data_IF_444119652131
#
_entry.id   IF_444119652131
#
_cell.length_a   1.000
_cell.length_b   1.000
_cell.length_c   1.000
_cell.angle_alpha   90.00
_cell.angle_beta   90.00
_cell.angle_gamma   90.00
#
_symmetry.space_group_name_H-M   'P 1'
#
loop_
_entity.id
_entity.type
_entity.pdbx_description
1 polymer ?
#
# COMPACT_ATOMS: atom_id res chain seq x y z
N UNK A 1 21.94 -12.61 -13.05
CA UNK A 1 21.97 -11.05 -13.00
C UNK A 1 23.10 -11.03 -11.47
N UNK A 2 23.84 -9.67 -11.91
CA UNK A 2 25.14 -9.04 -10.75
C UNK A 2 24.66 -9.05 -10.01
N UNK A 3 23.47 -9.54 -9.09
CA UNK A 3 23.45 -9.56 -8.07
C UNK A 3 23.73 -10.58 -6.66
N UNK A 4 24.37 -10.73 -5.51
CA UNK A 4 24.33 -11.61 -4.84
C UNK A 4 22.85 -12.36 -4.51
N UNK A 5 22.50 -13.42 -4.30
CA UNK A 5 20.89 -13.68 -3.28
C UNK A 5 21.73 -13.52 -1.99
N UNK A 6 20.13 -12.98 -1.34
CA UNK A 6 20.45 -12.83 0.43
C UNK A 6 18.75 -13.54 0.78
N UNK A 7 18.78 -13.17 1.79
CA UNK A 7 17.49 -13.78 2.20
C UNK A 7 16.97 -12.77 3.64
N UNK A 8 15.84 -12.80 3.81
CA UNK A 8 15.04 -12.18 4.60
C UNK A 8 14.89 -12.86 6.04
N UNK A 9 14.39 -12.37 7.41
CA UNK A 9 13.41 -13.29 8.76
C UNK A 9 12.58 -13.41 7.98
N UNK A 10 11.88 -14.35 8.38
CA UNK A 10 10.41 -14.66 8.04
C UNK A 10 9.90 -14.63 6.99
N UNK A 11 11.09 -14.99 5.92
CA UNK A 11 10.58 -14.77 4.64
C UNK A 11 9.86 -15.88 3.96
N UNK A 12 8.56 -16.28 3.19
CA UNK A 12 8.19 -17.31 2.84
C UNK A 12 7.96 -18.19 1.28
N UNK A 13 8.04 -19.50 1.27
CA UNK A 13 7.99 -19.68 -0.47
C UNK A 13 6.31 -19.95 -0.76
N UNK A 14 5.79 -19.28 -1.65
CA UNK A 14 4.29 -19.86 -2.42
C UNK A 14 4.53 -20.12 -3.33
N UNK A 15 4.17 -21.67 -3.67
CA UNK A 15 4.00 -22.09 -5.22
C UNK A 15 6.31 -22.23 -5.85
N UNK A 16 6.63 -22.58 -4.84
CA UNK A 16 8.51 -23.27 -5.27
C UNK A 16 9.02 -21.03 -5.24
N UNK A 17 8.45 -19.97 -5.29
CA UNK A 17 9.05 -18.91 -5.22
C UNK A 17 9.41 -18.07 -3.88
N UNK A 18 10.03 -18.12 -3.45
CA UNK A 18 10.60 -16.84 -1.89
C UNK A 18 9.74 -15.51 -2.07
N UNK A 19 9.12 -14.93 -1.19
CA UNK A 19 8.60 -14.00 -0.98
C UNK A 19 9.12 -12.95 0.85
N UNK A 20 9.65 -12.28 0.45
CA UNK A 20 10.32 -11.49 -0.87
C UNK A 20 11.89 -11.93 -1.27
N UNK A 21 11.93 -11.69 -2.88
CA UNK A 21 13.37 -11.98 -3.12
C UNK A 21 14.41 -11.07 -2.87
N UNK A 22 15.69 -11.04 -2.34
CA UNK A 22 16.27 -10.32 -2.05
C UNK A 22 17.70 -10.66 -2.36
N UNK A 23 18.05 -9.03 -2.67
CA UNK A 23 19.31 -9.06 -3.72
C UNK A 23 20.16 -8.37 -2.74
N UNK A 24 21.60 -9.14 -2.96
CA UNK A 24 22.60 -8.57 -2.12
C UNK A 24 23.58 -7.78 -3.26
N UNK A 25 24.55 -6.48 -2.72
CA UNK A 25 25.76 -5.97 -4.09
C UNK A 25 26.63 -7.48 -3.96
N UNK A 26 27.41 -7.58 -5.13
CA UNK A 26 27.94 -8.30 -5.47
C UNK A 26 29.40 -8.35 -5.07
N UNK A 27 29.93 -7.30 -4.35
CA UNK A 27 30.61 -7.14 -3.00
C UNK A 27 30.81 -6.04 -3.00
N UNK A 28 31.29 -5.33 -1.57
CA UNK A 28 31.06 -4.64 -0.37
C UNK A 28 32.15 -3.14 -1.42
N UNK A 29 32.44 -3.14 -2.32
CA UNK A 29 33.16 -2.46 -2.76
C UNK A 29 31.68 -1.66 -4.56
N UNK A 30 31.02 -2.67 -4.46
CA UNK A 30 30.24 -2.23 -5.64
C UNK A 30 28.82 -1.75 -4.54
N UNK A 31 28.59 -1.45 -3.82
CA UNK A 31 27.37 -1.44 -2.76
C UNK A 31 27.21 0.60 -3.05
N UNK A 32 27.63 1.13 -3.41
CA UNK A 32 27.02 2.61 -3.90
C UNK A 32 25.27 2.38 -4.79
N UNK A 33 24.90 3.57 -3.90
CA UNK A 33 23.62 3.51 -4.85
C UNK A 33 23.66 3.62 -5.92
N UNK A 34 24.77 4.51 -7.10
CA UNK A 34 25.11 4.15 -8.19
C UNK A 34 25.44 3.37 -8.76
N UNK A 35 25.78 2.49 -7.77
CA UNK A 35 25.99 0.72 -7.93
C UNK A 35 24.89 0.02 -8.40
N UNK A 36 23.66 -0.01 -7.01
CA UNK A 36 22.95 -0.39 -7.42
C UNK A 36 21.97 0.06 -8.56
N UNK A 37 22.15 1.30 -9.26
CA UNK A 37 21.43 2.02 -10.23
C UNK A 37 21.63 1.17 -11.27
N UNK A 38 22.74 1.44 -11.22
CA UNK A 38 23.59 0.96 -13.06
C UNK A 38 23.57 -0.94 -12.91
N UNK A 39 23.36 -1.48 -11.84
CA UNK A 39 23.08 -2.90 -11.69
C UNK A 39 22.00 -3.59 -12.33
N UNK A 40 20.26 -2.22 -11.45
CA UNK A 40 19.57 -2.46 -12.04
C UNK A 40 19.15 -2.35 -13.46
N UNK A 41 20.04 -1.38 -14.08
CA UNK A 41 19.76 -0.97 -15.68
C UNK A 41 20.28 -1.88 -16.59
N UNK A 42 21.44 -2.27 -15.74
CA UNK A 42 21.78 -4.04 -17.26
C UNK A 42 20.88 -4.99 -16.67
N UNK A 43 20.05 -4.89 -15.60
CA UNK A 43 19.27 -6.58 -15.60
C UNK A 43 18.03 -6.04 -15.73
N UNK A 44 17.42 -5.03 -16.49
CA UNK A 44 16.03 -4.46 -15.85
C UNK A 44 14.81 -5.43 -16.07
N UNK A 45 14.91 -6.07 -17.23
CA UNK A 45 14.18 -6.81 -17.68
C UNK A 45 14.00 -8.12 -16.79
N UNK A 46 15.44 -8.83 -16.65
CA UNK A 46 15.27 -10.22 -15.45
C UNK A 46 14.93 -9.41 -14.06
N UNK A 47 15.01 -8.57 -13.71
CA UNK A 47 14.25 -7.53 -12.20
C UNK A 47 12.53 -7.41 -12.83
N UNK A 48 12.64 -7.41 -13.49
CA UNK A 48 10.84 -6.78 -13.97
C UNK A 48 10.09 -9.02 -13.77
N UNK A 49 10.72 -9.59 -14.29
CA UNK A 49 10.49 -10.39 -14.46
C UNK A 49 10.69 -11.46 -12.84
N UNK A 50 11.51 -11.26 -12.40
CA UNK A 50 11.74 -11.52 -11.01
C UNK A 50 10.46 -10.74 -9.86
N UNK A 51 10.10 -9.28 -10.11
CA UNK A 51 9.48 -8.66 -9.52
C UNK A 51 7.94 -9.41 -9.89
N UNK A 52 7.49 -9.89 -10.83
CA UNK A 52 6.23 -10.40 -11.30
C UNK A 52 5.96 -11.94 -11.29
N UNK A 53 7.18 -12.55 -10.70
CA UNK A 53 7.07 -13.71 -10.14
C UNK A 53 7.07 -14.02 -8.59
N UNK A 54 8.00 -12.85 -8.39
CA UNK A 54 8.15 -12.96 -6.85
C UNK A 54 6.99 -12.13 -6.13
N UNK A 55 6.53 -11.10 -6.60
CA UNK A 55 5.87 -10.17 -6.00
C UNK A 55 6.55 -8.92 -5.53
N UNK A 56 7.55 -9.12 -4.65
CA UNK A 56 8.25 -7.95 -4.30
C UNK A 56 10.10 -8.38 -4.03
N UNK A 57 10.57 -7.33 -4.72
CA UNK A 57 12.12 -7.58 -4.86
C UNK A 57 12.62 -6.40 -3.24
N UNK A 58 13.70 -7.15 -2.33
CA UNK A 58 14.57 -6.81 -1.31
C UNK A 58 15.98 -5.98 -1.77
N UNK A 59 16.14 -5.17 -2.29
CA UNK A 59 18.04 -4.22 -2.39
C UNK A 59 18.25 -3.86 -1.09
N UNK A 60 19.49 -5.26 -0.01
CA UNK A 60 19.71 -4.61 1.09
C UNK A 60 21.37 -5.09 0.96
N UNK A 61 21.96 -4.29 2.24
CA UNK A 61 23.41 -3.84 1.71
C UNK A 61 23.73 -2.75 0.83
N UNK A 62 23.55 -2.33 -0.01
CA UNK A 62 23.51 -1.10 -0.69
C UNK A 62 23.77 0.35 0.07
N UNK A 63 24.50 1.38 -0.35
CA UNK A 63 24.75 2.44 0.54
C UNK A 63 24.00 3.12 -0.20
N UNK A 64 22.29 3.34 -0.13
CA UNK A 64 21.13 4.25 -0.24
C UNK A 64 21.07 5.08 1.24
N UNK A 65 21.69 6.40 0.78
CA UNK A 65 21.90 7.84 2.00
C UNK A 65 21.03 9.00 2.00
N UNK A 66 20.35 9.24 1.17
CA UNK A 66 19.55 10.00 0.69
C UNK A 66 18.59 9.91 -0.14
N UNK A 67 17.20 11.17 -0.24
CA UNK A 67 16.35 10.52 -1.18
C UNK A 67 16.30 10.59 -2.78
N UNK A 68 17.45 11.60 -3.23
CA UNK A 68 18.05 11.66 -4.22
C UNK A 68 18.71 10.41 -4.93
N UNK A 69 19.51 9.54 -3.91
CA UNK A 69 20.00 8.54 -4.38
C UNK A 69 18.30 7.28 -4.72
N UNK A 70 17.17 7.68 -4.25
CA UNK A 70 16.59 6.48 -4.47
C UNK A 70 16.02 7.08 -5.70
N UNK A 71 15.81 8.66 -6.20
CA UNK A 71 15.49 8.72 -7.58
C UNK A 71 16.09 8.23 -8.67
N UNK A 72 17.50 8.45 -8.63
CA UNK A 72 18.18 7.29 -9.31
C UNK A 72 18.08 5.72 -9.58
N UNK A 73 18.24 5.06 -8.69
CA UNK A 73 17.12 3.77 -8.19
C UNK A 73 16.06 3.77 -9.05
N UNK A 74 14.81 4.23 -8.84
CA UNK A 74 13.33 4.35 -9.18
C UNK A 74 13.61 4.49 -10.81
N UNK A 75 14.60 5.75 -11.03
CA UNK A 75 14.94 5.80 -12.71
C UNK A 75 15.43 4.99 -13.61
N UNK A 76 16.20 4.27 -12.58
CA UNK A 76 17.01 3.08 -13.33
C UNK A 76 16.47 2.09 -13.94
N UNK A 77 14.77 1.43 -13.36
CA UNK A 77 13.95 0.40 -13.59
C UNK A 77 13.10 0.86 -14.67
N UNK A 78 12.86 2.26 -15.09
CA UNK A 78 12.51 2.78 -16.20
C UNK A 78 11.17 2.65 -16.55
N UNK A 79 10.85 2.48 -15.32
CA UNK A 79 9.16 3.13 -15.08
C UNK A 79 8.22 4.50 -15.29
N UNK A 80 7.25 4.91 -15.45
CA UNK A 80 6.64 6.08 -16.07
C UNK A 80 5.94 5.97 -14.33
N UNK A 81 6.71 7.76 -13.91
CA UNK A 81 5.99 8.00 -12.78
C UNK A 81 4.36 8.11 -12.82
N UNK A 82 4.21 7.79 -11.26
CA UNK A 82 2.68 8.12 -11.34
C UNK A 82 2.65 9.48 -9.98
N UNK A 83 2.27 10.73 -10.85
CA UNK A 83 2.17 11.92 -9.79
C UNK A 83 1.23 11.51 -8.94
N UNK A 84 2.04 12.00 -7.29
CA UNK A 84 1.66 11.40 -6.09
C UNK A 84 1.14 12.79 -5.43
N UNK A 85 -0.44 13.46 -5.28
CA UNK A 85 -1.12 14.75 -4.90
C UNK A 85 -1.31 14.37 -3.70
N UNK A 86 -1.74 13.46 -2.85
CA UNK A 86 -2.37 13.03 -1.88
C UNK A 86 -2.03 13.24 -0.52
N UNK A 87 -1.36 14.33 -0.25
CA UNK A 87 -1.36 14.99 1.36
C UNK A 87 0.06 14.69 1.64
N UNK A 88 1.09 14.52 0.84
CA UNK A 88 2.23 13.59 1.15
C UNK A 88 3.72 14.75 0.96
N UNK A 89 4.71 14.92 1.44
CA UNK A 89 5.79 15.84 1.72
C UNK A 89 6.43 15.51 0.66
N UNK A 90 6.76 15.71 -0.77
CA UNK A 90 8.16 15.50 -1.17
C UNK A 90 9.21 15.95 -0.80
N UNK A 91 10.26 15.05 -1.19
CA UNK A 91 11.86 14.95 -0.55
C UNK A 91 12.97 14.74 -1.20
N UNK A 92 12.31 14.12 -2.75
CA UNK A 92 13.00 14.79 -3.73
C UNK A 92 12.10 14.27 -5.19
N UNK A 93 12.99 14.53 -6.05
CA UNK A 93 12.05 13.97 -7.42
C UNK A 93 11.36 12.79 -7.58
N UNK A 94 10.28 12.70 -7.53
CA UNK A 94 9.32 11.05 -7.24
C UNK A 94 9.44 10.35 -5.88
N UNK A 95 10.23 11.42 -5.14
CA UNK A 95 10.35 10.61 -3.60
C UNK A 95 9.60 11.39 -2.90
N UNK A 96 8.60 10.72 -1.87
CA UNK A 96 7.68 11.48 -1.06
C UNK A 96 7.83 10.58 0.33
N UNK A 97 7.06 11.34 1.52
CA UNK A 97 7.18 10.58 2.67
C UNK A 97 6.06 9.99 2.49
N UNK A 98 6.56 8.67 3.23
CA UNK A 98 5.53 7.39 3.39
C UNK A 98 4.15 7.92 4.43
N UNK A 99 2.93 7.06 4.45
CA UNK A 99 2.35 7.74 6.02
C UNK A 99 2.47 8.53 7.10
N UNK A 100 2.20 9.50 6.75
CA UNK A 100 2.50 10.19 8.51
C UNK A 100 1.67 10.25 9.77
N UNK A 101 0.89 8.86 10.06
CA UNK A 101 0.30 8.58 10.88
C UNK A 101 1.35 8.12 12.00
N UNK A 102 0.77 8.58 13.11
CA UNK A 102 1.57 7.74 14.21
C UNK A 102 2.26 6.69 14.06
N UNK A 103 3.17 6.70 14.10
CA UNK A 103 3.89 5.30 14.39
C UNK A 103 3.74 3.98 15.09
N UNK A 104 3.02 4.71 16.31
CA UNK A 104 2.49 2.78 17.04
C UNK A 104 1.69 3.32 16.75
N UNK A 105 0.90 3.30 15.97
CA UNK A 105 -0.66 2.89 15.03
C UNK A 105 -0.21 1.78 13.82
N UNK A 106 -0.78 0.44 13.90
CA UNK A 106 -1.19 -0.09 13.28
C UNK A 106 -1.56 0.25 11.66
N UNK A 107 -1.35 0.03 10.17
CA UNK A 107 -1.94 0.32 9.50
C UNK A 107 -2.36 -0.98 8.89
N UNK A 108 -3.29 -1.51 8.23
CA UNK A 108 -3.53 -2.66 8.01
C UNK A 108 -3.20 -3.22 6.64
N UNK A 109 -2.92 -4.23 5.83
CA UNK A 109 -2.85 -4.75 4.66
C UNK A 109 -4.13 -4.06 3.98
N UNK A 110 -3.18 -3.23 2.35
CA UNK A 110 -4.10 -3.08 1.33
C UNK A 110 -2.98 -3.25 0.01
N UNK A 111 -3.87 -2.68 -1.21
CA UNK A 111 -3.44 -2.11 -2.38
C UNK A 111 -3.36 -0.99 -1.92
N UNK A 112 -2.14 -0.08 -2.36
CA UNK A 112 -1.79 1.72 -2.64
C UNK A 112 -3.04 1.91 -3.73
N UNK A 113 -3.62 2.91 -2.96
CA UNK A 113 -4.52 3.63 -3.54
C UNK A 113 -5.67 2.91 -4.22
N UNK A 114 -6.25 1.76 -3.66
CA UNK A 114 -6.85 0.18 -4.18
C UNK A 114 -8.30 1.23 -4.28
N UNK A 115 -8.85 2.75 -4.05
CA UNK A 115 -10.28 2.85 -4.07
C UNK A 115 -10.17 4.20 -5.36
N UNK A 116 -9.33 4.01 -5.86
CA UNK A 116 -9.02 5.85 -6.55
C UNK A 116 -8.92 4.83 -8.35
N UNK A 117 -9.49 5.48 -9.07
CA UNK A 117 -9.59 4.89 -10.77
C UNK A 117 -8.70 4.88 -11.17
N UNK A 118 -7.50 5.42 -10.93
CA UNK A 118 -6.10 5.34 -11.19
C UNK A 118 -5.48 4.93 -9.98
N UNK A 119 -4.50 3.89 -10.16
CA UNK A 119 -3.59 3.11 -8.69
C UNK A 119 -2.16 3.13 -9.59
N UNK A 120 -1.69 2.76 -8.72
CA UNK A 120 -0.38 2.46 -9.03
C UNK A 120 0.24 0.89 -9.22
N UNK A 121 1.00 0.87 -10.41
CA UNK A 121 1.56 -0.59 -10.54
C UNK A 121 2.25 -1.35 -9.58
N UNK A 122 3.36 -0.55 -9.76
CA UNK A 122 4.75 -0.75 -8.78
C UNK A 122 4.75 0.20 -7.41
N UNK A 123 5.46 0.37 -6.18
CA UNK A 123 5.60 0.89 -5.38
C UNK A 123 7.13 0.29 -4.67
N UNK A 124 7.48 1.94 -4.50
CA UNK A 124 9.26 1.62 -3.97
C UNK A 124 8.64 1.92 -2.87
N UNK A 125 9.89 1.38 -1.23
CA UNK A 125 9.99 2.02 0.62
C UNK A 125 11.14 2.04 0.24
N UNK A 126 11.73 3.40 0.70
CA UNK A 126 13.11 3.07 1.21
C UNK A 126 13.26 3.55 2.59
N UNK A 127 14.20 3.02 3.22
CA UNK A 127 14.61 3.46 4.61
C UNK A 127 15.24 4.11 4.71
N UNK A 128 15.44 5.19 4.75
CA UNK A 128 16.32 6.56 5.51
C UNK A 128 16.63 6.02 7.09
N UNK A 129 15.46 6.11 7.83
CA UNK A 129 15.75 5.27 9.41
C UNK A 129 15.09 4.87 9.50
N UNK A 130 15.86 3.34 10.24
CA UNK A 130 14.63 2.50 10.81
C UNK A 130 14.39 3.18 12.08
N UNK A 131 13.21 2.32 12.68
CA UNK A 131 12.48 2.27 13.74
C UNK A 131 13.62 1.76 14.94
N UNK A 132 14.18 2.29 15.97
CA UNK A 132 14.69 1.74 17.15
C UNK A 132 14.19 0.46 17.55
N UNK A 133 12.61 0.27 17.97
CA UNK A 133 11.61 -0.97 17.90
C UNK A 133 10.49 -1.21 16.62
N UNK A 134 10.24 -2.45 16.32
CA UNK A 134 9.61 -3.00 15.63
C UNK A 134 9.55 -1.82 14.34
N UNK A 135 7.73 -1.27 13.99
CA UNK A 135 7.74 -0.28 12.85
C UNK A 135 8.21 -0.87 11.54
N UNK A 136 7.97 -2.47 11.02
CA UNK A 136 8.22 -3.21 10.01
C UNK A 136 7.57 -2.45 8.98
N UNK A 137 7.47 -2.48 7.67
CA UNK A 137 6.54 -2.18 6.73
C UNK A 137 6.54 -3.81 6.26
N UNK A 138 5.06 -4.88 6.66
CA UNK A 138 4.65 -5.95 6.11
C UNK A 138 3.73 -6.28 4.91
N UNK A 139 4.44 -7.39 4.19
CA UNK A 139 4.02 -7.45 2.72
C UNK A 139 3.08 -8.95 2.73
N UNK A 140 2.24 -8.81 1.60
CA UNK A 140 1.64 -10.16 1.62
C UNK A 140 1.16 -10.37 0.18
N UNK A 141 0.98 -11.53 -0.06
CA UNK A 141 0.67 -11.75 -2.17
C UNK A 141 -0.49 -11.80 -1.85
N UNK A 142 -1.18 -10.88 -2.66
CA UNK A 142 -2.22 -11.04 -2.26
C UNK A 142 -3.30 -11.96 -3.21
N UNK A 143 -2.39 -12.74 -4.05
CA UNK A 143 -3.00 -14.08 -4.38
C UNK A 143 -3.49 -15.14 -4.04
N UNK A 144 -2.38 -15.21 -2.59
CA UNK A 144 -2.50 -16.19 -2.06
C UNK A 144 -3.50 -15.74 -0.93
N UNK A 145 -4.02 -14.35 -0.37
CA UNK A 145 -5.04 -14.00 -0.25
C UNK A 145 -6.29 -14.67 -0.94
N UNK A 146 -6.76 -14.43 -1.83
CA UNK A 146 -7.56 -14.68 -2.55
C UNK A 146 -8.24 -16.23 -2.74
N UNK A 147 -6.98 -17.09 -3.47
CA UNK A 147 -7.09 -18.55 -3.07
C UNK A 147 -7.05 -19.73 -1.39
N UNK A 148 -6.76 -18.47 -0.92
CA UNK A 148 -7.23 -18.99 0.56
C UNK A 148 -8.54 -19.00 1.15
N UNK A 149 -8.81 -17.38 0.85
CA UNK A 149 -10.48 -17.03 1.44
C UNK A 149 -11.42 -18.00 -0.34
N UNK A 150 -11.02 -17.97 -1.20
CA UNK A 150 -11.93 -19.03 -2.43
C UNK A 150 -11.72 -20.44 -2.04
N UNK A 151 -10.64 -21.13 -1.10
CA UNK A 151 -10.85 -22.71 -0.47
C UNK A 151 -11.42 -22.50 0.48
N UNK A 152 -12.00 -21.59 1.61
CA UNK A 152 -12.01 -21.84 3.23
C UNK A 152 -13.47 -21.59 2.64
N UNK A 153 -14.07 -20.40 2.34
CA UNK A 153 -15.60 -20.01 1.75
C UNK A 153 -15.83 -19.80 0.37
N UNK A 154 -15.67 -20.65 -0.04
CA UNK A 154 -16.29 -20.43 -2.02
C UNK A 154 -17.46 -19.95 -1.94
N UNK A 155 -18.72 -19.94 -1.16
CA UNK A 155 -19.93 -19.29 -1.45
C UNK A 155 -19.84 -18.24 -1.15
N UNK A 156 -19.24 -17.64 0.14
CA UNK A 156 -19.38 -16.24 0.39
C UNK A 156 -18.36 -15.50 -0.36
N UNK A 157 -17.19 -15.85 -0.95
CA UNK A 157 -16.29 -15.46 -2.06
C UNK A 157 -17.15 -15.08 -3.37
N UNK A 158 -17.84 -16.30 -4.03
CA UNK A 158 -18.86 -16.11 -4.87
C UNK A 158 -19.68 -14.93 -4.19
N UNK A 159 -20.29 -14.69 -3.70
CA UNK A 159 -21.40 -13.91 -3.04
C UNK A 159 -20.74 -12.58 -3.45
N UNK A 160 -19.45 -12.28 -2.72
CA UNK A 160 -19.09 -10.73 -2.50
C UNK A 160 -18.38 -10.69 -4.21
N UNK A 161 -17.71 -11.65 -5.02
CA UNK A 161 -17.98 -11.49 -6.32
C UNK A 161 -18.83 -10.78 -7.01
N UNK A 162 -20.00 -11.10 -6.73
CA UNK A 162 -21.36 -10.97 -7.41
C UNK A 162 -22.16 -9.85 -6.75
N UNK A 163 -22.22 -9.66 -5.26
CA UNK A 163 -22.98 -8.25 -4.16
C UNK A 163 -21.78 -7.23 -4.21
N UNK A 164 -20.36 -7.72 -4.33
CA UNK A 164 -19.61 -6.69 -3.77
C UNK A 164 -19.09 -6.06 -2.20
N UNK A 165 -18.79 -5.52 -1.69
CA UNK A 165 -18.94 -4.60 -0.52
C UNK A 165 -18.77 -3.24 -0.59
N UNK A 166 -19.28 -2.66 0.18
CA UNK A 166 -19.53 -1.25 -0.01
C UNK A 166 -18.33 -0.97 1.13
N UNK A 167 -17.35 0.02 0.72
CA UNK A 167 -16.96 1.37 2.15
C UNK A 167 -17.01 2.50 2.14
N UNK A 168 -17.54 2.81 3.14
CA UNK A 168 -18.02 3.98 3.67
C UNK A 168 -16.95 4.90 4.38
N UNK A 169 -16.44 5.95 4.15
CA UNK A 169 -15.29 6.90 4.74
C UNK A 169 -16.67 7.68 5.33
N UNK A 170 -15.67 8.10 6.53
CA UNK A 170 -16.14 9.12 6.86
C UNK A 170 -15.41 10.34 7.86
N UNK A 171 -15.76 11.57 7.58
CA UNK A 171 -14.75 12.32 8.04
C UNK A 171 -15.13 12.74 9.53
N UNK A 172 -14.21 13.03 10.57
CA UNK A 172 -14.34 13.57 11.84
C UNK A 172 -14.70 14.81 11.69
N UNK A 173 -16.13 15.24 12.61
CA UNK A 173 -16.58 16.40 12.85
C UNK A 173 -15.66 17.26 13.61
N UNK A 174 -15.46 19.12 13.55
CA UNK A 174 -14.17 19.45 14.06
C UNK A 174 -14.62 19.35 15.12
N UNK A 175 -13.61 19.31 16.07
CA UNK A 175 -13.47 19.64 17.39
C UNK A 175 -13.36 21.63 17.87
N UNK A 176 -13.80 22.01 19.19
CA UNK A 176 -13.62 23.03 19.40
C UNK A 176 -12.72 23.64 19.10
N UNK A 177 -12.95 25.06 18.30
CA UNK A 177 -11.44 25.89 18.25
C UNK A 177 -11.66 26.08 16.71
N UNK A 178 -10.07 27.18 16.24
CA UNK A 178 -9.97 27.38 14.69
C UNK A 178 -9.63 25.78 13.90
N UNK A 179 -9.57 24.92 14.36
CA UNK A 179 -9.05 23.60 13.85
C UNK A 179 -10.92 23.19 13.20
N UNK A 180 -11.76 23.69 12.98
CA UNK A 180 -13.11 23.22 12.25
C UNK A 180 -12.32 23.00 10.38
N UNK A 181 -12.00 21.82 9.98
CA UNK A 181 -11.55 21.70 9.21
C UNK A 181 -13.18 20.55 8.36
N UNK A 182 -14.09 21.30 8.43
CA UNK A 182 -15.11 20.62 7.80
C UNK A 182 -15.47 20.67 6.10
N UNK A 183 -16.09 19.82 5.27
CA UNK A 183 -15.57 19.64 3.90
C UNK A 183 -15.17 20.47 2.93
N UNK A 184 -16.12 21.86 3.59
CA UNK A 184 -15.48 23.07 2.71
C UNK A 184 -14.51 23.07 3.29
N UNK A 185 -13.22 22.99 3.57
CA UNK A 185 -11.73 23.11 4.08
C UNK A 185 -10.81 22.42 2.98
N UNK A 186 -11.64 20.76 3.27
CA UNK A 186 -11.32 19.71 2.15
C UNK A 186 -11.19 19.77 0.80
N UNK A 187 -12.65 20.79 0.56
CA UNK A 187 -12.58 20.82 -1.08
C UNK A 187 -12.39 22.27 -1.54
N UNK A 188 -12.19 23.01 -0.27
CA UNK A 188 -11.73 24.82 -0.49
C UNK A 188 -12.73 25.38 -1.37
N UNK A 189 -14.06 25.33 -0.45
CA UNK A 189 -15.25 25.66 -1.43
C UNK A 189 -16.41 25.48 -0.86
N UNK A 190 -17.49 26.80 -0.43
CA UNK A 190 -18.88 27.23 0.59
C UNK A 190 -20.15 25.71 -0.39
N UNK A 191 -19.76 25.65 -1.63
CA UNK A 191 -20.80 25.36 -2.47
C UNK A 191 -20.60 23.67 -2.50
N UNK A 192 -21.70 22.92 -1.92
CA UNK A 192 -22.04 21.80 -1.50
C UNK A 192 -22.18 21.16 -3.23
N UNK A 193 -22.77 21.77 -4.11
CA UNK A 193 -22.39 20.98 -5.75
C UNK A 193 -21.06 21.13 -6.12
N UNK A 194 -20.39 21.90 -5.73
CA UNK A 194 -19.04 21.61 -6.23
C UNK A 194 -17.97 21.14 -5.33
N UNK A 195 -18.15 20.88 -3.74
CA UNK A 195 -18.10 19.72 -3.23
C UNK A 195 -18.15 18.74 -3.57
N UNK A 196 -19.31 18.30 -3.62
CA UNK A 196 -19.89 17.00 -4.59
C UNK A 196 -19.00 16.49 -5.72
N UNK A 197 -19.07 17.60 -6.35
CA UNK A 197 -18.58 17.39 -7.96
C UNK A 197 -16.68 16.98 -7.67
N UNK A 198 -16.69 17.71 -6.99
CA UNK A 198 -14.36 17.39 -6.59
C UNK A 198 -14.95 16.05 -5.77
N UNK A 199 -15.76 15.62 -4.76
CA UNK A 199 -15.31 14.10 -4.02
C UNK A 199 -15.82 12.91 -5.26
N UNK A 200 -16.38 13.46 -6.33
CA UNK A 200 -16.00 12.41 -7.17
C UNK A 200 -14.96 12.48 -8.09
N UNK A 201 -14.85 13.39 -8.45
CA UNK A 201 -13.47 13.46 -9.54
C UNK A 201 -12.48 13.21 -9.34
N UNK A 202 -12.01 13.96 -7.40
CA UNK A 202 -10.68 13.82 -7.13
C UNK A 202 -9.99 12.79 -6.23
N UNK A 203 -11.15 12.45 -5.68
CA UNK A 203 -11.67 10.77 -4.67
C UNK A 203 -12.04 9.78 -5.01
N UNK A 204 -13.03 9.38 -6.26
CA UNK A 204 -13.47 8.64 -7.01
C UNK A 204 -14.01 7.64 -6.02
N UNK A 205 -15.32 8.60 -5.16
CA UNK A 205 -16.68 7.74 -4.57
C UNK A 205 -17.79 8.16 -5.55
N UNK A 206 -18.06 7.18 -5.32
CA UNK A 206 -19.46 7.06 -6.14
C UNK A 206 -20.73 7.60 -5.32
N UNK A 207 -20.59 8.36 -4.14
CA UNK A 207 -21.45 9.11 -3.62
C UNK A 207 -21.01 9.84 -2.94
N UNK A 208 -21.20 10.90 -2.11
CA UNK A 208 -21.19 11.91 -0.77
C UNK A 208 -21.97 12.51 -0.32
N UNK A 209 -22.12 12.21 0.75
CA UNK A 209 -22.91 13.16 1.65
C UNK A 209 -22.45 13.95 2.83
N UNK A 210 -22.51 15.60 2.61
CA UNK A 210 -22.04 16.57 3.34
C UNK A 210 -23.31 16.46 4.27
N UNK A 211 -22.69 16.43 5.66
CA UNK A 211 -23.64 16.59 6.80
C UNK A 211 -23.38 18.72 7.47
N UNK A 212 -24.88 18.61 8.17
CA UNK A 212 -24.42 20.30 8.85
C UNK A 212 -23.74 20.29 9.42
N UNK A 213 -23.48 19.07 10.17
CA UNK A 213 -22.18 19.52 11.29
C UNK A 213 -20.71 19.43 11.11
N UNK A 214 -20.61 19.79 9.48
CA UNK A 214 -18.90 19.54 8.90
C UNK A 214 -18.67 18.81 7.81
N UNK A 215 -18.93 17.31 8.78
CA UNK A 215 -18.41 15.75 8.20
C UNK A 215 -19.04 15.53 6.90
N UNK A 216 -18.65 14.74 6.35
CA UNK A 216 -18.80 14.38 5.21
C UNK A 216 -18.31 12.92 5.30
N UNK A 217 -19.21 11.88 3.88
CA UNK A 217 -19.43 11.02 4.53
C UNK A 217 -18.97 10.22 2.66
N UNK A 218 -18.35 9.41 2.16
CA UNK A 218 -17.98 9.08 1.26
C UNK A 218 -18.07 7.50 1.46
N UNK A 219 -19.04 7.27 -0.34
CA UNK A 219 -19.32 5.60 -0.22
C UNK A 219 -18.54 5.26 -1.46
N UNK A 220 -17.65 4.23 -1.67
CA UNK A 220 -17.42 3.43 -2.39
C UNK A 220 -17.83 2.28 -2.51
N UNK A 221 -18.55 1.72 -3.69
CA UNK A 221 -19.09 0.62 -4.25
C UNK A 221 -20.35 0.34 -4.28
N UNK A 222 -20.95 -0.88 -4.40
CA UNK A 222 -20.60 -1.96 -4.51
C UNK A 222 -19.11 -2.27 -5.31
N UNK A 223 -18.44 -3.11 -5.18
CA UNK A 223 -17.03 -3.11 -5.28
C UNK A 223 -17.03 -4.71 -5.65
N UNK A 224 -16.43 -5.26 -6.61
CA UNK A 224 -15.80 -6.44 -6.25
C UNK A 224 -14.58 -6.82 -5.50
N UNK A 225 -14.37 -7.76 -3.83
CA UNK A 225 -13.27 -7.30 -3.41
C UNK A 225 -11.65 -7.87 -4.11
N UNK A 226 -12.10 -8.28 -5.49
CA UNK A 226 -11.38 -9.12 -5.92
C UNK A 226 -11.05 -8.32 -7.37
N UNK A 227 -9.59 -8.58 -7.61
CA UNK A 227 -9.51 -8.49 -9.56
C UNK A 227 -8.24 -9.58 -10.17
N UNK A 228 -8.08 -9.15 -10.96
CA UNK A 228 -7.31 -10.62 -12.15
C UNK A 228 -6.60 -9.25 -12.92
N UNK A 229 -5.71 -10.01 -12.82
CA UNK A 229 -4.63 -9.12 -12.95
C UNK A 229 -3.18 -10.18 -13.61
N UNK A 230 -2.82 -10.31 -14.89
CA UNK A 230 -2.32 -11.19 -15.72
C UNK A 230 -2.23 -12.76 -15.85
N UNK A 231 -3.80 -12.82 -15.58
CA UNK A 231 -4.57 -13.99 -15.52
C UNK A 231 -4.73 -14.62 -14.00
N UNK A 232 -3.79 -13.84 -12.91
CA UNK A 232 -3.85 -14.09 -11.65
C UNK A 232 -5.27 -13.48 -11.01
N UNK A 233 -5.50 -13.83 -9.86
CA UNK A 233 -7.01 -13.28 -9.18
C UNK A 233 -6.22 -12.94 -7.78
N UNK A 234 -6.64 -11.70 -7.45
CA UNK A 234 -5.78 -11.48 -5.81
C UNK A 234 -6.74 -10.39 -5.56
N UNK A 235 -6.76 -10.51 -4.19
CA UNK A 235 -8.13 -9.81 -3.29
C UNK A 235 -7.38 -8.18 -2.82
N UNK A 236 -8.36 -7.38 -3.95
CA UNK A 236 -7.59 -5.92 -3.99
C UNK A 236 -8.57 -5.17 -2.84
N UNK A 237 -9.51 -5.28 -2.38
CA UNK A 237 -10.50 -4.31 -1.68
C UNK A 237 -10.41 -5.03 0.07
N UNK A 238 -9.31 -4.36 0.88
CA UNK A 238 -9.55 -4.87 2.42
C UNK A 238 -10.76 -4.91 2.69
N UNK A 239 -10.53 -6.00 3.39
CA UNK A 239 -12.35 -6.12 4.61
C UNK A 239 -12.12 -5.48 5.77
N UNK A 240 -11.06 -4.84 6.01
CA UNK A 240 -10.75 -4.14 7.42
C UNK A 240 -11.00 -3.33 7.47
N UNK A 241 -12.24 -2.35 8.21
CA UNK A 241 -12.45 -1.10 8.75
C UNK A 241 -11.28 -0.23 9.48
N UNK A 242 -11.29 1.06 9.26
CA UNK A 242 -10.32 1.63 10.44
C UNK A 242 -11.53 2.70 11.28
N UNK A 243 -10.97 2.33 12.17
CA UNK A 243 -11.67 3.97 13.34
C UNK A 243 -10.36 4.54 13.57
N UNK A 244 -10.02 5.72 13.33
CA UNK A 244 -9.55 7.20 13.66
C UNK A 244 -10.31 8.16 14.23
N UNK A 245 -9.50 9.22 14.67
CA UNK A 245 -9.92 10.05 15.46
C UNK A 245 -10.43 11.36 14.20
N UNK A 246 -9.59 11.49 13.62
CA UNK A 246 -9.46 12.19 12.09
C UNK A 246 -10.71 11.80 10.72
N UNK A 247 -10.47 10.47 10.84
CA UNK A 247 -11.47 9.70 10.05
C UNK A 247 -11.42 7.79 10.43
N UNK A 248 -12.97 8.09 9.86
CA UNK A 248 -12.78 6.42 10.07
C UNK A 248 -13.18 5.92 8.47
N UNK A 249 -13.19 3.91 8.31
CA UNK A 249 -14.14 3.61 7.40
C UNK A 249 -14.41 2.16 8.18
N UNK A 250 -16.28 2.20 7.31
CA UNK A 250 -16.59 1.01 7.52
C UNK A 250 -16.18 0.22 6.22
N UNK A 251 -16.33 -1.25 5.75
CA UNK A 251 -16.74 -2.03 4.89
C UNK A 251 -18.13 -2.85 5.21
N UNK A 252 -19.04 -2.85 4.34
CA UNK A 252 -19.63 -3.55 3.97
C UNK A 252 -20.71 -4.39 3.19
N UNK A 253 -21.76 -5.26 3.21
CA UNK A 253 -21.99 -5.49 2.12
C UNK A 253 -22.24 -4.70 1.08
N UNK A 254 -22.45 -5.59 -0.20
CA UNK A 254 -22.77 -4.56 -1.37
C UNK A 254 -24.08 -3.58 -1.05
N UNK A 255 -24.76 -4.44 -1.02
CA UNK A 255 -26.19 -3.70 -0.68
C UNK A 255 -26.48 -2.73 1.17
N UNK A 256 -25.65 -2.98 1.67
CA UNK A 256 -25.05 -2.71 3.02
C UNK A 256 -25.35 -3.86 3.92
N UNK A 257 -24.94 -3.14 4.99
CA UNK A 257 -24.89 -4.04 6.22
C UNK A 257 -23.68 -5.11 6.36
N UNK A 258 -23.76 -5.71 7.82
CA UNK A 258 -22.35 -6.20 8.30
C UNK A 258 -21.35 -7.44 7.42
N UNK A 259 -20.07 -7.19 6.88
CA UNK A 259 -19.80 -8.43 6.67
C UNK A 259 -19.94 -9.31 7.22
N UNK A 260 -20.20 -10.88 7.04
CA UNK A 260 -20.31 -12.04 8.21
C UNK A 260 -19.17 -12.26 9.00
N UNK A 261 -19.31 -11.97 9.86
CA UNK A 261 -18.19 -12.47 11.39
C UNK A 261 -16.74 -13.41 10.48
N UNK A 262 -17.59 -14.83 10.23
CA UNK A 262 -16.42 -15.39 10.16
C UNK A 262 -15.42 -15.34 8.40
N UNK A 263 -16.29 -14.54 7.96
CA UNK A 263 -15.20 -13.62 6.73
C UNK A 263 -14.23 -12.87 7.02
N UNK A 264 -14.23 -12.14 7.78
CA UNK A 264 -12.98 -11.03 8.44
C UNK A 264 -12.49 -11.93 9.25
N UNK A 265 -13.11 -12.90 10.09
CA UNK A 265 -11.95 -13.58 11.04
C UNK A 265 -11.19 -14.49 10.11
N UNK A 266 -11.74 -15.47 8.80
CA UNK A 266 -10.50 -15.93 8.08
C UNK A 266 -9.86 -15.09 7.25
N UNK A 267 -10.26 -14.24 6.81
CA UNK A 267 -9.70 -12.80 6.20
C UNK A 267 -8.27 -12.64 7.23
N UNK A 268 -8.78 -12.29 8.54
CA UNK A 268 -7.58 -11.66 9.50
C UNK A 268 -6.55 -12.84 9.89
N UNK A 269 -7.21 -14.15 9.86
CA UNK A 269 -6.36 -15.18 9.86
C UNK A 269 -4.88 -15.41 8.43
N UNK A 270 -5.97 -15.10 7.59
CA UNK A 270 -4.96 -15.79 6.25
C UNK A 270 -3.79 -14.21 6.52
N UNK A 271 -4.29 -13.20 6.62
CA UNK A 271 -3.22 -11.66 6.86
C UNK A 271 -2.03 -11.87 7.99
N UNK A 272 -2.46 -12.69 9.08
CA UNK A 272 -1.32 -12.51 9.78
C UNK A 272 -0.67 -14.15 9.76
N UNK A 273 -1.20 -15.17 9.28
CA UNK A 273 -0.40 -16.21 8.99
C UNK A 273 0.60 -16.11 7.73
N UNK A 274 0.16 -15.28 7.00
CA UNK A 274 1.19 -15.50 5.74
C UNK A 274 1.78 -14.09 5.34
N UNK A 275 1.34 -12.88 6.30
CA UNK A 275 1.90 -11.90 6.24
C UNK A 275 3.89 -12.01 6.41
N UNK A 276 4.63 -11.01 5.63
CA UNK A 276 6.22 -11.22 6.16
C UNK A 276 6.53 -9.65 6.42
N UNK A 277 7.34 -9.38 7.84
CA UNK A 277 7.49 -8.36 8.03
C UNK A 277 9.33 -8.15 7.83
N UNK A 278 9.38 -6.88 6.74
CA UNK A 278 10.49 -6.22 6.38
C UNK A 278 11.06 -5.67 7.60
N UNK A 279 11.31 -6.03 8.54
CA UNK A 279 12.88 -5.44 9.60
C UNK A 279 13.89 -4.74 8.64
N UNK A 280 13.29 -3.83 8.82
CA UNK A 280 14.51 -2.38 8.24
C UNK A 280 15.24 -2.73 8.63
N UNK A 281 16.51 -2.28 7.40
CA UNK A 281 17.50 -1.20 7.66
C UNK A 281 18.03 -0.48 6.73
N UNK A 282 18.60 0.28 7.67
CA UNK A 282 18.77 1.91 7.08
C UNK A 282 19.61 1.82 5.45
N UNK A 283 19.03 2.34 4.54
CA UNK A 283 19.75 1.98 2.93
C UNK A 283 18.73 0.71 2.15
N UNK A 284 17.81 -0.29 3.13
CA UNK A 284 17.20 -0.91 2.46
C UNK A 284 15.88 -0.29 1.19
N UNK A 285 15.85 -1.01 0.11
CA UNK A 285 14.92 -0.40 -0.77
C UNK A 285 14.15 -1.87 -1.30
N UNK A 286 12.94 -1.54 -0.95
CA UNK A 286 12.32 -2.69 -1.27
C UNK A 286 11.19 -2.08 -2.50
N UNK A 287 11.37 -3.12 -3.58
CA UNK A 287 10.00 -2.94 -4.75
C UNK A 287 8.79 -3.30 -4.28
N UNK A 288 7.65 -2.89 -4.17
CA UNK A 288 7.11 -4.15 -3.78
C UNK A 288 5.63 -3.68 -5.67
N UNK A 289 5.09 -5.05 -6.13
CA UNK A 289 4.23 -5.10 -7.24
C UNK A 289 3.12 -4.94 -6.57
N UNK A 290 2.30 -3.35 -6.99
CA UNK A 290 1.23 -3.08 -6.01
C UNK A 290 -0.27 -3.83 -6.60
N UNK A 291 0.12 -4.66 -7.80
CA UNK A 291 -0.71 -5.28 -8.38
C UNK A 291 -1.34 -6.98 -7.85
N UNK A 292 0.28 -7.63 -7.24
CA UNK A 292 0.01 -8.78 -6.70
C UNK A 292 0.00 -9.12 -5.35
N UNK A 293 0.98 -7.86 -4.62
CA UNK A 293 0.82 -7.97 -3.21
C UNK A 293 0.77 -6.21 -2.24
N UNK A 294 0.08 -6.88 -1.12
CA UNK A 294 -0.60 -5.90 -0.41
C UNK A 294 0.91 -5.67 0.86
N UNK A 295 0.46 -4.15 1.42
CA UNK A 295 1.30 -3.78 2.20
C UNK A 295 0.90 -3.56 3.33
N UNK A 296 1.54 -3.57 4.33
CA UNK A 296 0.93 -2.94 5.86
C UNK A 296 2.10 -2.00 6.85
N UNK A 297 2.04 -1.62 8.20
CA UNK A 297 2.90 -0.54 8.52
C UNK A 297 2.85 -1.53 9.89
N UNK A 298 3.59 -2.20 10.60
CA UNK A 298 3.79 -2.54 12.24
C UNK A 298 3.35 -1.36 13.26
N UNK A 299 2.97 -1.16 14.27
CA UNK A 299 3.37 -0.52 15.23
C UNK A 299 5.39 -0.49 15.48
N UNK A 300 5.56 0.72 15.36
CA UNK A 300 7.12 1.23 15.99
C UNK A 300 7.14 2.12 17.15
N UNK A 301 8.51 2.89 16.89
CA UNK A 301 8.76 3.97 17.96
C UNK A 301 9.68 5.09 17.09
N UNK A 302 9.61 6.15 17.20
CA UNK A 302 10.08 7.59 17.11
C UNK A 302 11.21 7.14 17.47
N UNK A 303 12.77 7.39 16.62
CA UNK A 303 12.46 8.41 15.08
C UNK A 303 12.44 7.64 13.79
N UNK A 304 11.51 7.00 12.96
CA UNK A 304 11.38 5.88 11.91
C UNK A 304 11.04 7.18 10.38
N UNK A 305 11.69 6.86 9.12
CA UNK A 305 12.06 7.45 8.19
C UNK A 305 11.85 6.61 7.24
N UNK A 306 10.70 6.34 5.97
CA UNK A 306 10.81 5.45 5.11
C UNK A 306 9.91 6.50 4.13
N UNK A 307 10.96 6.61 3.33
CA UNK A 307 10.06 6.99 1.98
C UNK A 307 9.45 6.42 0.79
N UNK A 308 8.61 6.58 -0.08
CA UNK A 308 8.01 5.95 -1.16
C UNK A 308 8.17 6.93 -2.23
N UNK A 309 8.10 6.06 -3.70
CA UNK A 309 7.83 6.45 -4.98
C UNK A 309 7.21 5.57 -5.81
N UNK A 310 6.05 5.95 -6.22
CA UNK A 310 4.90 5.40 -7.19
C UNK A 310 4.91 5.25 -8.81
N UNK A 311 5.11 4.49 -9.46
CA UNK A 311 5.08 4.04 -10.63
C UNK A 311 3.85 3.57 -11.17
N UNK A 312 3.73 3.90 -12.38
CA UNK A 312 2.86 3.47 -13.48
C UNK A 312 3.05 1.56 -13.71
#
# INVERSE_FOLDING_TARGET
MGFAEGGLEGEKVFEGKIFPRTYLPPDETKAGASDLAKLVTGERKALWEALEQHGALLFRGFRVDAAEDLTGVVEAFGWEEMPYSYGRTMKAHRVFTASEDPVDKFINFHHEMSLVNESCSKMFFYCQQPSPENGQTAILRSDVLAKRMEEELPEVVAMLEEEGIRKVVRTAAGGEGDRKQGWQQMFKTEDEKDARQRAVEELGCDTVKLNEDGTAEFVYGPMNPMRVYGGRKVWWHSLHGHQGEERSMTVELGEGGPLPPAVVDIYSSVLEENGVDVKWRKGDVLVVDNLHAQHARRPGKDPRVVLVSLCK
#
